data_IF_908683941644
#
_entry.id   IF_908683941644
#
_cell.length_a   1.000
_cell.length_b   1.000
_cell.length_c   1.000
_cell.angle_alpha   90.00
_cell.angle_beta   90.00
_cell.angle_gamma   90.00
#
_symmetry.space_group_name_H-M   'P 1'
#
loop_
_entity.id
_entity.type
_entity.pdbx_description
1 polymer ?
#
# COMPACT_ATOMS: atom_id res chain seq x y z
N UNK A 1 -38.48 -10.20 -14.26
CA UNK A 1 -37.56 -9.16 -14.76
C UNK A 1 -36.64 -8.01 -13.27
N UNK A 2 -36.94 -8.46 -12.12
CA UNK A 2 -36.38 -7.84 -11.19
C UNK A 2 -35.24 -9.12 -11.22
N UNK A 3 -35.54 -10.39 -11.39
CA UNK A 3 -34.27 -11.34 -11.13
C UNK A 3 -33.35 -11.28 -12.49
N UNK A 4 -33.60 -10.87 -13.31
CA UNK A 4 -33.23 -11.04 -14.54
C UNK A 4 -32.05 -9.29 -14.50
N UNK A 5 -32.52 -8.52 -13.71
CA UNK A 5 -31.50 -7.49 -13.36
C UNK A 5 -30.46 -7.83 -12.52
N UNK A 6 -30.80 -8.59 -11.62
CA UNK A 6 -29.98 -8.65 -9.91
C UNK A 6 -28.80 -9.88 -10.72
N UNK A 7 -29.10 -10.85 -11.83
CA UNK A 7 -28.43 -11.70 -12.26
C UNK A 7 -27.11 -11.29 -13.54
N UNK A 8 -27.71 -9.81 -13.90
CA UNK A 8 -26.88 -8.99 -14.90
C UNK A 8 -26.00 -8.37 -14.23
N UNK A 9 -26.57 -7.82 -12.82
CA UNK A 9 -25.40 -7.07 -12.37
C UNK A 9 -24.34 -8.07 -11.55
N UNK A 10 -24.42 -9.01 -11.29
CA UNK A 10 -23.69 -9.79 -10.78
C UNK A 10 -22.26 -10.36 -11.76
N UNK A 11 -23.54 -10.41 -13.39
CA UNK A 11 -22.22 -10.90 -14.22
C UNK A 11 -21.47 -9.46 -14.32
N UNK A 12 -21.45 -8.45 -14.22
CA UNK A 12 -20.83 -7.01 -14.31
C UNK A 12 -19.81 -6.99 -13.12
N UNK A 13 -19.68 -8.04 -11.97
CA UNK A 13 -18.39 -7.64 -10.99
C UNK A 13 -17.36 -8.53 -11.60
N UNK A 14 -16.06 -7.91 -11.62
CA UNK A 14 -14.67 -8.31 -11.68
C UNK A 14 -14.05 -8.24 -10.82
N UNK A 15 -13.15 -8.77 -10.41
CA UNK A 15 -12.45 -9.08 -9.24
C UNK A 15 -10.89 -8.04 -9.28
N UNK A 16 -11.44 -7.26 -8.65
CA UNK A 16 -9.54 -6.36 -8.55
C UNK A 16 -8.78 -6.88 -7.71
N UNK A 17 -7.95 -7.01 -8.38
CA UNK A 17 -6.14 -7.93 -7.84
C UNK A 17 -5.63 -6.18 -7.57
N UNK A 18 -5.79 -5.84 -6.30
CA UNK A 18 -4.85 -5.23 -5.63
C UNK A 18 -3.42 -5.67 -5.30
N UNK A 19 -2.06 -5.08 -6.07
CA UNK A 19 -0.94 -5.59 -5.43
C UNK A 19 -0.56 -5.23 -3.93
N UNK A 20 0.03 -5.94 -3.13
CA UNK A 20 0.76 -5.45 -1.44
C UNK A 20 1.02 -4.10 -1.79
N UNK A 21 0.16 -2.73 -1.27
CA UNK A 21 0.68 -1.83 -1.35
C UNK A 21 2.08 -1.40 -0.03
N UNK A 22 3.20 -1.16 -0.66
CA UNK A 22 4.73 -0.37 -0.57
C UNK A 22 4.47 -0.29 0.58
N UNK A 23 5.07 0.64 1.88
CA UNK A 23 5.64 0.86 2.27
C UNK A 23 6.86 1.54 2.19
N UNK A 24 6.91 2.91 2.73
CA UNK A 24 8.42 4.07 2.36
C UNK A 24 8.56 4.82 3.67
N UNK A 25 9.76 5.00 4.70
CA UNK A 25 10.44 6.00 4.85
C UNK A 25 10.38 7.52 4.59
N UNK A 26 9.54 7.99 5.65
CA UNK A 26 9.25 9.32 5.11
C UNK A 26 9.98 10.09 5.71
N UNK A 27 10.89 11.18 5.33
CA UNK A 27 11.50 11.93 6.37
C UNK A 27 10.82 13.66 6.26
N UNK A 28 10.76 14.21 7.45
CA UNK A 28 10.14 15.24 7.71
C UNK A 28 11.06 16.35 7.31
N UNK A 29 10.63 17.43 6.42
CA UNK A 29 11.58 18.27 5.86
C UNK A 29 11.76 19.80 7.40
N UNK A 30 11.01 19.61 8.30
CA UNK A 30 11.62 20.15 9.31
C UNK A 30 12.50 19.72 9.89
N UNK A 31 12.37 18.68 10.57
CA UNK A 31 13.32 18.34 11.69
C UNK A 31 14.26 17.10 11.46
N UNK A 32 14.11 16.34 10.22
CA UNK A 32 14.57 15.06 9.73
C UNK A 32 13.72 13.69 10.39
N UNK A 33 12.87 14.02 11.70
CA UNK A 33 12.39 12.58 11.96
C UNK A 33 11.58 11.81 10.90
N UNK A 34 11.53 10.80 11.52
CA UNK A 34 11.49 9.55 10.35
C UNK A 34 9.99 8.85 10.80
N UNK A 35 9.60 8.74 9.84
CA UNK A 35 7.76 7.53 10.02
C UNK A 35 7.64 6.55 8.75
N UNK A 36 6.95 5.91 8.56
CA UNK A 36 6.76 4.61 7.83
C UNK A 36 5.25 4.54 7.39
N UNK A 37 5.05 4.70 5.84
CA UNK A 37 3.73 5.07 5.47
C UNK A 37 3.70 4.92 3.94
N UNK A 38 2.74 4.55 3.94
CA UNK A 38 2.48 3.80 2.40
C UNK A 38 2.03 5.36 1.26
N UNK A 39 1.88 6.15 1.85
CA UNK A 39 1.50 7.61 0.97
C UNK A 39 2.36 8.95 1.75
N UNK A 40 2.86 9.97 1.67
CA UNK A 40 3.25 11.13 1.94
C UNK A 40 2.61 11.47 3.29
N UNK A 41 2.48 11.64 4.64
CA UNK A 41 2.33 12.02 5.12
C UNK A 41 1.96 13.60 4.56
N UNK A 42 2.35 14.50 4.20
CA UNK A 42 2.23 15.83 3.17
C UNK A 42 3.21 16.45 3.26
N UNK A 43 2.86 17.60 2.42
CA UNK A 43 3.88 18.27 2.07
C UNK A 43 5.53 18.87 2.62
N UNK A 44 5.27 18.53 3.82
CA UNK A 44 6.67 18.55 4.92
C UNK A 44 7.40 17.38 5.07
N UNK A 45 6.97 16.69 4.07
CA UNK A 45 7.28 15.02 3.86
C UNK A 45 8.79 14.55 2.43
N UNK A 46 9.84 13.99 2.52
CA UNK A 46 10.13 13.64 1.88
C UNK A 46 10.34 12.07 2.01
N UNK A 47 10.50 11.51 0.61
CA UNK A 47 10.72 10.09 0.52
C UNK A 47 12.21 9.74 1.00
N UNK A 48 12.29 9.55 1.97
CA UNK A 48 13.39 8.87 2.26
C UNK A 48 14.56 7.86 1.26
N UNK A 49 13.59 6.42 1.95
CA UNK A 49 13.96 4.97 1.25
C UNK A 49 12.41 3.89 1.36
N UNK A 50 12.62 2.97 0.05
CA UNK A 50 11.82 2.06 0.56
C UNK A 50 11.75 1.46 -0.87
N UNK A 51 11.24 0.73 -1.37
CA UNK A 51 9.63 -0.25 -1.00
C UNK A 51 10.45 -0.82 0.32
N UNK A 52 9.02 -0.84 1.48
CA UNK A 52 9.32 -1.97 2.55
C UNK A 52 7.64 -2.75 1.83
N UNK A 53 7.44 -4.13 2.73
CA UNK A 53 6.15 -4.79 2.52
C UNK A 53 5.48 -4.95 4.01
N UNK A 54 5.76 -3.85 5.19
CA UNK A 54 5.08 -3.57 6.42
C UNK A 54 5.03 -2.35 6.82
N UNK A 55 4.45 -2.46 7.60
CA UNK A 55 3.81 -1.04 8.39
C UNK A 55 4.82 -0.31 9.47
N UNK A 56 5.62 -1.29 9.18
CA UNK A 56 6.99 -0.84 10.50
C UNK A 56 8.04 -0.08 9.46
N UNK A 57 8.34 -0.28 8.28
CA UNK A 57 9.40 -0.58 7.02
C UNK A 57 10.73 -1.21 8.03
N UNK A 58 10.43 -2.62 8.29
CA UNK A 58 11.41 -3.51 8.40
C UNK A 58 11.92 -4.21 8.16
N UNK A 59 11.36 -4.29 6.79
CA UNK A 59 11.27 -5.58 5.65
C UNK A 59 11.43 -5.24 3.88
N UNK A 60 12.90 -5.21 3.99
CA UNK A 60 12.37 -4.28 2.43
C UNK A 60 11.72 -5.04 1.67
N UNK A 61 10.99 -4.56 0.55
CA UNK A 61 9.97 -5.21 -0.43
C UNK A 61 10.45 -6.43 -1.34
N UNK A 62 11.65 -6.77 -1.84
CA UNK A 62 12.20 -7.33 -2.39
C UNK A 62 12.87 -8.42 -1.50
N UNK A 63 13.27 -8.36 -0.45
CA UNK A 63 14.00 -9.59 1.05
C UNK A 63 13.04 -10.86 0.49
N UNK A 64 13.63 -12.00 0.26
CA UNK A 64 13.04 -13.40 -0.05
C UNK A 64 12.35 -13.80 1.22
N UNK A 65 11.43 -13.96 1.00
CA UNK A 65 10.33 -14.82 2.25
C UNK A 65 10.81 -15.96 2.97
N UNK A 66 11.12 -15.71 4.37
CA UNK A 66 11.51 -17.08 4.73
C UNK A 66 9.91 -17.70 5.19
N UNK A 67 10.04 -19.04 4.78
CA UNK A 67 8.87 -19.62 5.52
C UNK A 67 9.74 -20.26 6.24
N UNK A 68 9.38 -20.46 7.66
CA UNK A 68 9.24 -21.20 8.85
C UNK A 68 9.32 -22.54 8.87
#
# INVERSE_FOLDING_TARGET
MRTLLLTALLALSLPALAAPAPFFLWQSKVDGHLTCAQVSPGDGWIRFTGPFRDAGCRVAHDAPVRSR
#
